data_IF_703361207684
#
_entry.id   IF_703361207684
#
_cell.length_a   1.000
_cell.length_b   1.000
_cell.length_c   1.000
_cell.angle_alpha   90.00
_cell.angle_beta   90.00
_cell.angle_gamma   90.00
#
_symmetry.space_group_name_H-M   'P 1'
#
loop_
_entity.id
_entity.type
_entity.pdbx_description
1 polymer ?
#
# COMPACT_ATOMS: atom_id res chain seq x y z
N UNK A 1 -50.49 -19.20 -23.43
CA UNK A 1 -49.46 -18.70 -23.72
C UNK A 1 -49.11 -18.11 -22.79
N UNK A 2 -48.83 -18.76 -21.11
CA UNK A 2 -48.19 -17.92 -20.14
C UNK A 2 -47.03 -17.36 -20.17
N UNK A 3 -46.63 -15.92 -19.99
CA UNK A 3 -45.90 -15.30 -19.76
C UNK A 3 -45.46 -15.39 -18.41
N UNK A 4 -44.00 -15.58 -18.40
CA UNK A 4 -43.39 -15.61 -17.49
C UNK A 4 -42.79 -14.40 -17.39
N UNK A 5 -43.20 -13.82 -15.97
CA UNK A 5 -42.81 -12.80 -15.44
C UNK A 5 -41.03 -13.21 -15.16
N UNK A 6 -39.98 -12.29 -15.10
CA UNK A 6 -38.93 -12.72 -14.41
C UNK A 6 -38.73 -12.37 -13.19
N UNK A 7 -38.20 -13.65 -12.58
CA UNK A 7 -37.59 -13.51 -10.82
C UNK A 7 -37.57 -12.14 -10.73
N UNK A 8 -37.94 -11.47 -9.87
CA UNK A 8 -37.07 -10.74 -9.34
C UNK A 8 -35.55 -11.57 -8.63
N UNK A 9 -34.75 -10.68 -8.47
CA UNK A 9 -33.64 -11.04 -7.37
C UNK A 9 -33.84 -10.57 -6.47
N UNK A 10 -33.66 -11.64 -5.81
CA UNK A 10 -34.05 -11.38 -3.89
C UNK A 10 -32.81 -10.91 -3.85
N UNK A 11 -32.30 -9.11 -3.67
CA UNK A 11 -31.46 -8.67 -2.65
C UNK A 11 -31.54 -9.37 -1.18
N UNK A 12 -30.32 -10.31 -0.95
CA UNK A 12 -30.02 -10.23 0.41
C UNK A 12 -29.77 -9.57 1.08
N UNK A 13 -31.14 -8.90 2.03
CA UNK A 13 -30.59 -7.75 2.73
C UNK A 13 -29.42 -8.05 4.18
N UNK A 14 -28.81 -8.10 3.99
CA UNK A 14 -27.63 -8.08 5.26
C UNK A 14 -27.79 -7.24 6.28
N UNK A 15 -28.08 -7.65 7.46
CA UNK A 15 -28.06 -7.11 8.71
C UNK A 15 -26.81 -5.89 8.74
N UNK A 16 -27.71 -4.74 9.36
CA UNK A 16 -26.67 -3.35 9.42
C UNK A 16 -25.46 -3.53 10.35
N UNK A 17 -24.66 -3.80 10.63
CA UNK A 17 -24.09 -3.89 11.98
C UNK A 17 -23.67 -2.30 12.12
N UNK A 18 -23.78 -1.65 13.53
CA UNK A 18 -23.17 -0.14 13.84
C UNK A 18 -21.58 -0.21 14.76
N UNK A 19 -20.82 0.55 14.67
CA UNK A 19 -19.67 0.84 14.94
C UNK A 19 -19.42 2.07 14.82
N UNK A 20 -18.81 2.79 16.17
CA UNK A 20 -18.38 3.96 16.46
C UNK A 20 -17.14 4.38 15.07
N UNK A 21 -15.92 3.66 14.65
CA UNK A 21 -15.78 3.74 13.92
C UNK A 21 -15.49 2.86 12.67
N UNK A 22 -15.40 3.21 11.41
CA UNK A 22 -15.14 2.12 10.29
C UNK A 22 -13.63 2.90 9.41
N UNK A 23 -12.59 1.89 9.66
CA UNK A 23 -11.32 1.82 8.85
C UNK A 23 -11.47 1.03 8.06
N UNK A 24 -11.18 1.21 6.99
CA UNK A 24 -10.92 0.90 5.01
C UNK A 24 -9.16 0.52 5.13
N UNK A 25 -8.93 -0.74 5.03
CA UNK A 25 -7.46 -1.24 4.79
C UNK A 25 -7.05 -2.15 5.70
N UNK A 26 -6.16 -3.16 5.70
CA UNK A 26 -5.49 -3.95 6.61
C UNK A 26 -4.43 -3.94 6.75
N UNK A 27 -3.17 -2.72 6.48
CA UNK A 27 -2.20 -2.13 6.49
C UNK A 27 -1.81 -1.61 7.53
N UNK A 28 -0.31 -1.21 7.89
CA UNK A 28 0.22 -0.42 9.20
C UNK A 28 -0.83 0.83 9.42
N UNK A 29 -1.38 1.43 8.49
CA UNK A 29 -1.81 2.23 8.86
C UNK A 29 -3.45 2.20 9.39
N UNK A 30 -3.70 1.12 8.92
CA UNK A 30 -5.21 0.59 9.24
C UNK A 30 -5.52 -0.71 10.43
N UNK A 31 -4.38 -1.22 10.85
CA UNK A 31 -4.11 -1.42 12.12
C UNK A 31 -3.60 -0.85 13.43
N UNK A 32 -2.61 0.13 13.02
CA UNK A 32 -2.43 1.15 13.95
C UNK A 32 -3.73 2.17 14.50
N UNK A 33 -4.42 2.37 13.29
CA UNK A 33 -5.57 2.76 14.01
C UNK A 33 -6.70 2.39 14.49
N UNK A 34 -6.95 0.95 14.06
CA UNK A 34 -7.75 -0.12 15.11
C UNK A 34 -7.31 -0.27 16.33
N UNK A 35 -5.89 0.03 16.52
CA UNK A 35 -5.29 0.03 18.43
C UNK A 35 -5.56 1.53 18.65
N UNK A 36 -5.52 2.26 18.11
CA UNK A 36 -5.80 3.73 18.99
C UNK A 36 -6.92 4.03 19.29
N UNK A 37 -7.69 4.07 18.12
CA UNK A 37 -9.31 3.87 18.59
C UNK A 37 -9.90 3.04 19.39
N UNK A 38 -10.00 1.57 19.26
CA UNK A 38 -10.33 0.56 20.64
C UNK A 38 -9.61 0.79 21.70
N UNK A 39 -8.28 1.53 21.89
CA UNK A 39 -7.68 1.82 23.36
C UNK A 39 -8.63 3.31 24.03
N UNK A 40 -8.86 3.80 22.60
CA UNK A 40 -10.52 4.92 23.19
C UNK A 40 -11.32 4.48 23.52
N UNK A 41 -11.48 3.12 23.79
CA UNK A 41 -12.72 2.39 23.77
C UNK A 41 -13.92 2.48 23.00
N UNK A 42 -13.76 2.90 21.87
CA UNK A 42 -14.56 3.12 20.58
C UNK A 42 -15.09 1.75 20.13
N UNK A 43 -16.17 1.60 19.71
CA UNK A 43 -15.93 0.59 18.86
C UNK A 43 -15.61 0.55 17.06
N UNK A 44 -14.84 -0.72 17.07
CA UNK A 44 -14.66 -0.51 15.69
C UNK A 44 -14.69 -1.65 14.75
N UNK A 45 -14.80 -1.82 13.72
CA UNK A 45 -14.56 -2.75 12.45
C UNK A 45 -13.26 -1.60 11.20
N UNK A 46 -12.91 -3.19 11.57
CA UNK A 46 -11.60 -2.51 10.28
C UNK A 46 -11.80 -3.69 8.73
N UNK A 47 -11.58 -3.18 7.67
CA UNK A 47 -12.56 -3.75 6.73
C UNK A 47 -11.20 -3.57 5.55
N UNK A 48 -10.83 -4.85 5.22
CA UNK A 48 -10.03 -4.80 4.00
C UNK A 48 -9.55 -6.55 3.21
N UNK A 49 -9.25 -6.40 2.33
CA UNK A 49 -8.62 -8.06 1.43
C UNK A 49 -7.35 -8.15 1.78
N UNK A 50 -6.20 -7.42 1.63
CA UNK A 50 -5.53 -7.58 1.18
C UNK A 50 -4.80 -7.29 2.70
N UNK A 51 -4.68 -8.48 3.62
CA UNK A 51 -3.82 -8.72 4.53
C UNK A 51 -2.52 -8.20 4.30
N UNK A 52 -2.20 -7.09 5.71
CA UNK A 52 -0.75 -6.66 5.64
C UNK A 52 -0.65 -5.61 4.66
N UNK A 53 -1.34 -5.18 3.32
CA UNK A 53 -0.99 -4.40 2.52
C UNK A 53 0.13 -4.64 1.95
N UNK A 54 1.20 -3.50 1.74
CA UNK A 54 2.47 -3.75 1.53
C UNK A 54 3.24 -4.54 1.76
N UNK A 55 2.86 -4.31 3.08
CA UNK A 55 4.43 -4.45 4.21
C UNK A 55 3.88 -6.13 4.39
N UNK A 56 2.60 -6.75 4.24
CA UNK A 56 2.90 -8.03 4.34
C UNK A 56 3.72 -8.89 3.00
N UNK A 57 3.91 -8.26 2.04
CA UNK A 57 4.48 -8.65 1.12
C UNK A 57 6.14 -8.79 1.56
N UNK A 58 6.44 -7.89 2.28
CA UNK A 58 8.13 -8.34 2.60
C UNK A 58 8.49 -9.43 3.05
N UNK A 59 9.44 -9.59 2.64
CA UNK A 59 10.11 -11.17 3.45
C UNK A 59 10.93 -10.79 4.66
N UNK A 60 11.30 -9.23 4.79
CA UNK A 60 12.07 -9.31 5.91
C UNK A 60 11.81 -7.27 5.89
N UNK A 61 12.01 -7.09 7.41
CA UNK A 61 12.00 -5.32 7.38
C UNK A 61 12.77 -5.33 8.76
N UNK A 62 14.26 -4.53 8.32
CA UNK A 62 15.10 -4.19 8.99
C UNK A 62 14.83 -3.12 9.65
N UNK A 63 14.13 -1.70 9.15
CA UNK A 63 13.72 -0.61 9.39
C UNK A 63 12.78 -0.13 10.36
N UNK A 64 11.82 -1.42 10.86
CA UNK A 64 11.06 -0.94 11.78
C UNK A 64 11.28 -1.05 13.47
N UNK A 65 11.45 0.32 14.08
CA UNK A 65 12.18 0.25 15.38
C UNK A 65 11.71 -0.67 16.35
N UNK A 66 12.48 -1.35 17.24
CA UNK A 66 12.07 -2.17 18.27
C UNK A 66 12.39 -3.49 17.66
N UNK A 67 12.94 -3.95 16.19
CA UNK A 67 13.14 -5.23 15.86
C UNK A 67 13.97 -4.91 14.91
N UNK A 68 15.52 -6.04 15.30
CA UNK A 68 16.70 -6.08 14.18
C UNK A 68 16.29 -6.35 13.04
N UNK A 69 15.12 -7.32 13.19
CA UNK A 69 14.76 -8.17 11.83
C UNK A 69 13.31 -8.68 12.31
N UNK A 70 12.10 -8.45 10.86
CA UNK A 70 11.07 -9.28 11.21
C UNK A 70 10.50 -9.24 9.82
N UNK A 71 9.54 -10.02 9.53
CA UNK A 71 8.97 -10.57 8.48
C UNK A 71 7.78 -9.48 8.81
N UNK A 72 7.43 -9.25 7.04
CA UNK A 72 6.46 -8.50 6.90
C UNK A 72 4.80 -9.43 7.41
N UNK A 73 4.78 -10.54 7.49
CA UNK A 73 3.63 -11.12 7.64
C UNK A 73 3.42 -11.60 9.44
N UNK A 74 4.77 -11.46 10.03
CA UNK A 74 5.02 -11.58 11.17
C UNK A 74 4.24 -10.40 11.90
N UNK A 75 5.26 -9.17 11.51
CA UNK A 75 4.17 -7.75 12.06
C UNK A 75 3.49 -7.56 11.99
N UNK A 76 2.49 -7.76 10.58
CA UNK A 76 0.82 -7.65 10.58
C UNK A 76 -0.07 -8.41 11.70
N UNK A 77 0.93 -9.93 11.84
CA UNK A 77 -0.09 -10.78 12.81
C UNK A 77 -0.02 -9.76 14.29
N UNK A 78 1.59 -9.65 14.67
CA UNK A 78 1.52 -8.92 15.81
C UNK A 78 0.39 -7.49 15.72
N UNK A 79 0.91 -6.75 14.77
CA UNK A 79 -0.47 -5.42 14.78
C UNK A 79 -2.09 -5.97 14.99
N UNK A 80 -2.01 -6.67 14.23
CA UNK A 80 -3.88 -7.49 14.09
C UNK A 80 -4.27 -7.98 15.64
N UNK A 81 -3.06 -8.78 16.36
CA UNK A 81 -3.31 -9.27 17.04
C UNK A 81 -3.76 -8.18 18.40
N UNK A 82 -2.87 -7.28 18.34
CA UNK A 82 -2.81 -6.15 19.27
C UNK A 82 -4.24 -5.64 19.49
N UNK A 83 -4.57 -4.88 18.01
CA UNK A 83 -5.91 -4.64 17.02
C UNK A 83 -7.12 -5.15 17.90
N UNK A 84 -7.02 -6.39 17.95
CA UNK A 84 -8.41 -7.59 18.63
C UNK A 84 -8.31 -7.61 19.45
N UNK A 85 -6.77 -7.55 20.20
CA UNK A 85 -6.83 -7.41 21.88
C UNK A 85 -7.64 -6.10 22.62
N UNK A 86 -7.70 -5.36 21.57
CA UNK A 86 -8.46 -3.79 22.51
C UNK A 86 -9.75 -3.85 21.52
N UNK A 87 -10.51 -5.06 21.26
CA UNK A 87 -11.72 -5.24 20.59
C UNK A 87 -12.13 -4.34 19.53
N UNK A 88 -10.97 -4.45 18.52
CA UNK A 88 -11.15 -4.54 17.70
C UNK A 88 -11.65 -5.65 16.58
N UNK A 89 -12.94 -5.37 15.60
CA UNK A 89 -13.38 -6.27 14.64
C UNK A 89 -12.69 -6.09 12.85
N UNK A 90 -11.76 -7.05 13.22
CA UNK A 90 -11.40 -7.66 11.99
C UNK A 90 -12.25 -7.91 10.53
N UNK A 91 -11.97 -7.76 10.00
CA UNK A 91 -13.27 -8.13 8.62
C UNK A 91 -11.93 -8.25 7.28
N UNK A 92 -12.23 -9.53 7.08
CA UNK A 92 -11.60 -9.90 5.30
C UNK A 92 -12.73 -9.53 4.79
N UNK A 93 -13.13 -8.43 4.03
CA UNK A 93 -14.07 -7.87 2.60
C UNK A 93 -13.09 -6.98 1.84
N UNK A 94 -13.90 -6.80 0.51
CA UNK A 94 -13.70 -5.73 -0.06
C UNK A 94 -14.72 -4.47 0.16
N UNK A 95 -14.37 -3.26 0.32
CA UNK A 95 -15.47 -1.84 0.66
C UNK A 95 -15.86 -1.98 -1.17
N UNK A 96 -16.74 -1.87 -1.05
CA UNK A 96 -17.27 -1.44 -2.97
C UNK A 96 -17.59 0.01 -2.92
N UNK A 97 -18.42 0.12 -1.78
CA UNK A 97 -19.10 1.74 -1.60
C UNK A 97 -19.14 2.43 -0.21
N UNK A 98 -19.11 3.65 0.00
CA UNK A 98 -19.40 4.49 0.96
C UNK A 98 -20.07 5.61 0.34
N UNK A 99 -21.62 5.25 1.81
CA UNK A 99 -22.48 6.64 1.95
C UNK A 99 -22.03 7.47 2.70
N UNK A 100 -22.32 8.78 2.57
CA UNK A 100 -23.08 9.78 3.54
C UNK A 100 -24.39 9.44 3.74
N UNK A 101 -24.93 9.35 5.23
CA UNK A 101 -26.16 9.54 5.58
C UNK A 101 -26.75 10.61 5.73
N UNK A 102 -27.85 11.22 6.34
CA UNK A 102 -28.78 12.55 6.23
C UNK A 102 -28.39 12.41 7.55
N UNK A 103 -28.25 11.79 9.05
CA UNK A 103 -27.31 12.10 10.08
C UNK A 103 -25.71 12.04 10.40
N UNK A 104 -25.45 12.59 8.89
CA UNK A 104 -24.01 11.82 9.23
C UNK A 104 -22.72 11.26 9.30
N UNK A 105 -23.38 9.40 9.32
CA UNK A 105 -23.10 8.57 9.59
C UNK A 105 -22.64 8.04 8.26
N UNK A 106 -21.88 6.93 7.77
CA UNK A 106 -21.08 6.81 6.70
C UNK A 106 -21.52 5.16 6.80
N UNK A 107 -22.34 4.75 5.55
CA UNK A 107 -22.68 3.28 5.20
C UNK A 107 -21.35 2.65 4.28
N UNK A 108 -21.13 1.53 4.95
CA UNK A 108 -20.08 0.82 4.42
C UNK A 108 -20.22 -0.40 3.67
N UNK A 109 -20.42 -0.35 2.56
CA UNK A 109 -21.39 -1.64 1.74
C UNK A 109 -19.90 -2.34 1.66
N UNK A 110 -19.91 -3.40 1.20
CA UNK A 110 -18.84 -5.06 1.25
C UNK A 110 -18.92 -5.85 0.57
N UNK A 111 -18.66 -6.75 -0.46
CA UNK A 111 -19.08 -8.12 -0.11
C UNK A 111 -19.87 -9.10 0.45
N UNK A 112 -19.54 -9.08 2.29
CA UNK A 112 -19.34 -10.05 3.14
C UNK A 112 -20.65 -9.02 4.05
N UNK A 113 -21.03 -7.76 3.65
CA UNK A 113 -22.31 -7.21 4.70
C UNK A 113 -21.97 -5.93 4.56
N UNK A 114 -23.10 -5.22 5.48
CA UNK A 114 -23.59 -4.00 5.31
C UNK A 114 -22.67 -2.89 6.90
N UNK A 115 -22.62 -1.80 7.04
CA UNK A 115 -21.56 -1.25 8.33
C UNK A 115 -21.96 -0.15 8.44
N UNK A 116 -22.33 0.35 9.39
CA UNK A 116 -22.99 1.46 9.74
C UNK A 116 -22.18 2.13 10.64
N UNK A 117 -21.17 3.20 10.37
CA UNK A 117 -20.24 3.96 11.22
C UNK A 117 -20.49 5.29 11.32
N UNK A 118 -20.15 5.93 12.40
CA UNK A 118 -20.21 7.34 13.07
C UNK A 118 -18.76 8.49 12.41
N UNK A 119 -17.56 7.83 12.40
CA UNK A 119 -16.82 7.70 11.47
C UNK A 119 -16.06 7.30 10.79
N UNK A 120 -15.09 7.73 9.82
CA UNK A 120 -14.13 6.63 8.87
C UNK A 120 -12.89 7.33 9.15
N UNK A 121 -11.92 6.05 8.60
CA UNK A 121 -10.53 6.05 8.06
C UNK A 121 -10.03 5.66 7.06
N UNK A 122 -9.84 6.37 6.44
CA UNK A 122 -9.44 6.04 5.06
C UNK A 122 -7.81 4.92 4.75
N UNK A 123 -7.73 4.36 5.48
CA UNK A 123 -6.20 3.37 5.13
C UNK A 123 -5.91 2.56 3.99
N UNK A 124 -6.13 2.99 2.94
CA UNK A 124 -6.36 2.33 1.79
C UNK A 124 -5.08 1.98 1.18
N UNK A 125 -3.75 2.78 1.01
CA UNK A 125 -2.63 2.78 0.87
C UNK A 125 -2.40 2.81 -0.26
N UNK A 126 -1.67 2.34 -1.10
CA UNK A 126 -1.79 2.36 -2.81
C UNK A 126 -1.45 0.60 -3.10
N UNK A 127 -1.34 0.82 -4.58
CA UNK A 127 -0.81 -1.10 -5.22
C UNK A 127 0.67 -0.47 -6.27
N UNK A 128 1.54 -1.08 -6.41
CA UNK A 128 2.76 -0.59 -7.25
C UNK A 128 2.58 -1.50 -8.24
N UNK A 129 2.94 -0.27 -9.54
CA UNK A 129 2.46 -0.62 -10.83
C UNK A 129 3.45 -2.42 -11.16
N UNK A 130 2.63 -2.87 -12.17
CA UNK A 130 2.98 -4.46 -12.01
C UNK A 130 3.64 -4.09 -13.59
N UNK A 131 4.80 -4.56 -14.05
CA UNK A 131 5.45 -4.65 -15.38
C UNK A 131 4.23 -5.22 -16.34
N UNK A 132 3.52 -6.37 -15.73
CA UNK A 132 2.14 -7.18 -16.45
C UNK A 132 2.86 -7.87 -17.47
N UNK A 133 4.15 -8.76 -17.15
CA UNK A 133 4.68 -9.96 -17.77
C UNK A 133 4.52 -11.54 -17.20
N UNK A 134 4.59 -12.38 -17.96
CA UNK A 134 4.78 -13.61 -17.91
C UNK A 134 5.67 -13.72 -16.50
N UNK A 135 5.92 -14.80 -15.37
CA UNK A 135 6.49 -14.85 -14.38
C UNK A 135 6.14 -13.49 -13.11
N UNK A 136 6.05 -12.85 -13.73
CA UNK A 136 6.15 -11.45 -12.37
C UNK A 136 5.56 -12.00 -11.27
N UNK A 137 4.11 -12.15 -11.06
CA UNK A 137 3.18 -12.61 -10.16
C UNK A 137 4.00 -13.87 -9.69
N UNK A 138 4.21 -15.26 -9.88
CA UNK A 138 5.02 -15.98 -10.14
C UNK A 138 6.01 -16.28 -8.90
N UNK A 139 6.71 -14.73 -9.39
CA UNK A 139 7.88 -14.84 -8.16
C UNK A 139 8.03 -13.49 -7.48
N UNK A 140 7.31 -12.85 -6.78
CA UNK A 140 6.96 -11.92 -5.76
C UNK A 140 7.38 -12.80 -4.54
N UNK A 141 8.66 -12.26 -4.34
CA UNK A 141 9.13 -12.40 -3.13
C UNK A 141 10.46 -13.57 -3.19
N UNK A 142 10.22 -14.16 -4.53
CA UNK A 142 11.20 -15.12 -5.07
C UNK A 142 12.01 -14.40 -6.02
N UNK A 143 12.78 -13.59 -6.00
CA UNK A 143 13.29 -12.26 -6.80
C UNK A 143 12.15 -11.06 -7.53
N UNK A 144 11.60 -11.21 -7.46
CA UNK A 144 10.39 -10.16 -8.18
C UNK A 144 10.38 -8.86 -6.44
N UNK A 145 11.35 -8.27 -6.76
CA UNK A 145 10.48 -7.29 -5.69
C UNK A 145 9.93 -5.59 -6.41
N UNK A 146 8.84 -5.01 -5.62
CA UNK A 146 8.77 -3.35 -6.30
C UNK A 146 9.49 -2.40 -5.17
N UNK A 147 10.19 -2.68 -3.80
CA UNK A 147 11.18 -1.96 -3.37
C UNK A 147 12.70 -1.85 -3.38
N UNK A 148 13.39 -1.82 -3.60
CA UNK A 148 14.74 -1.82 -4.03
C UNK A 148 15.68 -1.28 -2.57
N UNK A 149 14.89 -0.48 -1.72
CA UNK A 149 15.44 0.25 -0.98
C UNK A 149 14.86 -0.73 0.29
N UNK A 150 14.22 -1.29 0.37
CA UNK A 150 13.73 -2.11 1.32
C UNK A 150 14.61 -3.63 1.64
N UNK A 151 14.80 -4.33 -0.12
CA UNK A 151 15.15 -5.27 -0.05
C UNK A 151 16.44 -5.76 -0.97
N UNK A 152 17.35 -4.22 -0.98
CA UNK A 152 18.37 -4.53 -1.10
C UNK A 152 19.85 -5.83 -0.73
N UNK A 153 19.30 -5.19 0.93
CA UNK A 153 20.18 -6.50 1.26
C UNK A 153 20.29 -7.89 1.30
N UNK A 154 18.99 -8.22 0.79
CA UNK A 154 19.39 -9.92 -0.16
C UNK A 154 19.81 -10.27 -1.14
N UNK A 155 20.83 -8.82 -2.18
CA UNK A 155 20.96 -8.97 -3.29
C UNK A 155 22.65 -8.21 -3.44
N UNK A 156 23.22 -8.66 -2.00
CA UNK A 156 24.44 -8.80 -2.53
C UNK A 156 25.24 -10.02 -3.01
N UNK A 157 26.15 -9.80 -3.39
CA UNK A 157 26.90 -10.50 -4.27
C UNK A 157 25.86 -10.96 -5.82
N UNK A 158 24.98 -10.44 -5.78
CA UNK A 158 23.73 -11.41 -6.49
C UNK A 158 23.69 -10.16 -8.31
N UNK A 159 23.54 -10.38 -9.51
CA UNK A 159 23.03 -9.98 -10.51
C UNK A 159 21.52 -9.44 -10.44
N UNK A 160 20.67 -8.37 -10.26
CA UNK A 160 19.95 -7.52 -10.18
C UNK A 160 19.55 -6.62 -11.52
N UNK A 161 18.41 -7.10 -11.90
CA UNK A 161 17.99 -5.62 -13.05
C UNK A 161 16.45 -4.76 -12.02
N UNK A 162 16.94 -3.44 -12.64
CA UNK A 162 16.23 -2.58 -11.90
C UNK A 162 15.68 -2.20 -13.38
N UNK A 163 14.19 -1.55 -13.22
CA UNK A 163 13.29 -1.59 -13.70
C UNK A 163 12.61 -0.19 -13.57
N UNK A 164 12.67 0.93 -14.44
CA UNK A 164 12.64 2.56 -14.05
C UNK A 164 13.67 3.61 -14.54
N UNK A 165 12.98 4.64 -14.30
CA UNK A 165 13.96 6.07 -14.90
C UNK A 165 13.94 7.15 -13.99
N UNK A 166 12.69 6.73 -13.01
CA UNK A 166 12.76 7.74 -12.18
C UNK A 166 13.59 7.80 -10.82
N UNK A 167 13.40 8.56 -9.67
CA UNK A 167 14.21 8.74 -8.65
C UNK A 167 14.16 7.67 -7.42
N UNK A 168 13.05 7.02 -7.48
CA UNK A 168 13.00 5.66 -7.08
C UNK A 168 13.69 4.69 -7.55
N UNK A 169 13.90 4.17 -8.49
CA UNK A 169 14.74 3.26 -9.60
C UNK A 169 16.33 3.89 -9.44
N UNK A 170 16.31 5.34 -9.34
CA UNK A 170 17.63 5.71 -9.24
C UNK A 170 18.69 5.29 -7.92
N UNK A 171 17.47 5.82 -6.80
CA UNK A 171 18.27 5.77 -5.45
C UNK A 171 18.22 4.29 -4.83
N UNK A 172 17.13 3.36 -5.70
CA UNK A 172 17.00 1.81 -5.67
C UNK A 172 18.16 1.01 -6.00
N UNK A 173 18.70 2.10 -7.57
CA UNK A 173 20.15 1.73 -8.10
C UNK A 173 21.56 1.58 -7.15
N UNK A 174 21.61 2.81 -6.48
CA UNK A 174 22.59 2.95 -5.54
C UNK A 174 22.97 2.27 -4.24
N UNK A 175 21.26 2.32 -4.06
CA UNK A 175 21.25 1.13 -2.59
C UNK A 175 21.74 -0.07 -2.84
N UNK A 176 21.45 -0.84 -4.06
CA UNK A 176 21.68 -2.15 -4.50
C UNK A 176 23.49 -1.91 -4.55
N UNK A 177 24.15 -0.89 -5.33
CA UNK A 177 25.06 -0.96 -5.71
C UNK A 177 26.18 -0.66 -3.97
N UNK A 178 25.54 0.32 -2.98
CA UNK A 178 25.80 0.60 -1.75
C UNK A 178 26.05 -0.74 -0.93
N UNK A 179 25.47 -1.52 -1.12
CA UNK A 179 25.24 -3.37 -0.51
C UNK A 179 25.99 -4.37 -0.88
N UNK A 180 26.69 -3.73 -2.22
CA UNK A 180 27.70 -4.68 -2.57
C UNK A 180 27.50 -5.89 -3.81
N UNK A 181 25.96 -5.11 -4.59
CA UNK A 181 25.20 -6.24 -5.77
C UNK A 181 26.47 -5.96 -6.54
N UNK A 182 26.63 -7.65 -7.01
CA UNK A 182 27.92 -8.10 -8.30
C UNK A 182 27.49 -7.23 -9.30
N UNK A 183 26.04 -7.04 -9.99
CA UNK A 183 25.84 -6.28 -11.26
C UNK A 183 25.08 -5.80 -11.40
N UNK A 184 24.83 -4.42 -11.72
CA UNK A 184 22.88 -3.81 -11.59
C UNK A 184 22.64 -3.53 -13.08
N UNK A 185 21.57 -4.14 -13.92
CA UNK A 185 21.26 -3.70 -15.24
C UNK A 185 20.09 -2.43 -14.47
N UNK A 186 20.42 -1.13 -14.81
CA UNK A 186 19.29 -0.25 -14.64
C UNK A 186 18.18 0.08 -15.81
N UNK A 187 17.20 -0.48 -16.26
CA UNK A 187 16.44 -0.30 -17.25
C UNK A 187 15.70 0.49 -17.42
N UNK A 188 15.82 1.50 -18.52
CA UNK A 188 14.60 2.39 -19.07
C UNK A 188 13.98 2.12 -20.44
N UNK A 189 12.90 1.93 -20.87
CA UNK A 189 12.22 1.77 -21.78
C UNK A 189 12.28 2.91 -22.92
N UNK A 190 12.60 4.22 -22.24
CA UNK A 190 13.37 5.03 -23.34
C UNK A 190 14.66 5.57 -23.64
N UNK A 191 15.19 6.37 -24.42
CA UNK A 191 16.39 6.59 -24.52
C UNK A 191 17.07 7.39 -23.54
N UNK A 192 16.18 8.16 -22.44
CA UNK A 192 16.70 8.85 -21.39
C UNK A 192 16.50 8.28 -20.21
N UNK A 193 16.30 8.43 -18.85
CA UNK A 193 16.70 8.93 -17.34
C UNK A 193 15.59 10.02 -16.64
N UNK A 194 14.59 9.63 -16.57
CA UNK A 194 13.27 10.96 -15.79
C UNK A 194 13.81 11.23 -14.70
N UNK A 195 14.84 10.56 -13.62
CA UNK A 195 15.45 11.00 -12.40
C UNK A 195 16.62 11.84 -12.54
N UNK A 196 16.44 13.30 -11.42
CA UNK A 196 17.63 13.86 -11.10
C UNK A 196 19.11 13.40 -11.42
N UNK A 197 20.04 14.72 -12.57
CA UNK A 197 20.95 14.23 -12.97
C UNK A 197 22.17 13.89 -12.00
N UNK A 198 22.11 14.09 -10.99
CA UNK A 198 23.08 13.62 -9.72
C UNK A 198 23.46 12.66 -9.39
N UNK A 199 21.85 11.73 -9.84
CA UNK A 199 22.08 9.68 -9.70
C UNK A 199 22.63 9.23 -11.07
N UNK A 200 22.85 9.96 -12.06
CA UNK A 200 23.29 9.30 -13.14
C UNK A 200 24.90 9.86 -13.32
N UNK A 201 25.19 11.09 -12.18
CA UNK A 201 26.69 10.88 -12.08
C UNK A 201 27.15 10.19 -11.23
N UNK A 202 26.88 9.90 -9.85
CA UNK A 202 26.75 8.82 -9.11
C UNK A 202 26.80 7.27 -9.75
N UNK A 203 25.84 7.03 -10.01
CA UNK A 203 25.78 5.83 -11.05
C UNK A 203 26.84 5.40 -12.14
N UNK A 204 26.86 6.63 -12.54
CA UNK A 204 28.54 6.52 -13.39
C UNK A 204 29.86 6.31 -12.86
N UNK A 205 29.53 6.45 -11.39
CA UNK A 205 31.22 6.20 -10.99
C UNK A 205 31.46 4.91 -10.27
N UNK A 206 29.99 3.78 -10.32
CA UNK A 206 29.82 2.83 -10.46
C UNK A 206 30.27 1.64 -11.14
N UNK A 207 31.22 0.75 -11.10
CA UNK A 207 31.53 -0.53 -12.15
C UNK A 207 30.65 -1.45 -12.14
N UNK A 208 30.16 -1.40 -11.43
CA UNK A 208 29.09 -2.97 -11.12
C UNK A 208 27.61 -2.49 -11.36
N UNK A 209 27.27 -0.86 -11.76
CA UNK A 209 26.30 -0.40 -12.80
C UNK A 209 25.95 -0.63 -14.20
N UNK A 210 25.38 -1.12 -14.75
CA UNK A 210 25.10 -0.60 -16.61
C UNK A 210 23.68 -0.37 -16.85
N UNK A 211 23.43 1.16 -17.22
CA UNK A 211 22.40 1.28 -18.21
C UNK A 211 21.97 0.94 -19.04
N UNK A 212 20.59 0.39 -19.04
CA UNK A 212 20.08 -0.07 -20.69
C UNK A 212 18.95 0.67 -20.88
N UNK A 213 19.09 1.39 -21.62
CA UNK A 213 17.89 2.05 -22.57
C UNK A 213 17.40 1.40 -23.57
N UNK A 214 16.26 2.18 -24.12
CA UNK A 214 15.00 1.37 -25.23
C UNK A 214 15.02 -0.11 -24.59
N UNK A 215 15.02 -0.70 -23.38
CA UNK A 215 14.82 -2.08 -23.61
C UNK A 215 13.27 -2.30 -22.31
N UNK A 216 12.39 -2.74 -22.04
CA UNK A 216 11.13 -3.70 -21.68
C UNK A 216 11.38 -4.99 -21.09
N UNK A 217 11.25 -5.37 -19.95
CA UNK A 217 10.58 -6.36 -19.68
C UNK A 217 9.74 -6.95 -20.73
N UNK A 218 9.92 -8.44 -20.84
CA UNK A 218 8.67 -9.12 -21.70
C UNK A 218 8.61 -10.60 -20.99
N UNK A 219 9.53 -10.97 -20.17
CA UNK A 219 8.84 -11.86 -19.18
C UNK A 219 9.94 -12.26 -18.46
N UNK A 220 9.88 -12.87 -17.06
CA UNK A 220 11.00 -13.46 -16.42
C UNK A 220 10.40 -14.93 -16.12
N UNK A 221 11.86 -15.20 -15.90
CA UNK A 221 11.85 -16.65 -16.02
C UNK A 221 12.78 -17.13 -14.80
N UNK A 222 12.33 -18.18 -14.60
CA UNK A 222 13.04 -19.33 -13.51
C UNK A 222 12.28 -20.52 -12.88
N UNK A 223 12.86 -21.02 -11.97
CA UNK A 223 12.42 -22.57 -11.78
C UNK A 223 11.94 -22.36 -10.07
N UNK A 224 12.74 -21.92 -9.07
CA UNK A 224 12.26 -21.67 -7.80
C UNK A 224 12.08 -20.16 -7.73
N UNK A 225 13.22 -19.31 -8.06
CA UNK A 225 13.66 -18.14 -7.80
C UNK A 225 13.81 -17.46 -9.11
N UNK A 226 13.70 -16.29 -9.63
CA UNK A 226 13.82 -15.29 -10.47
C UNK A 226 15.63 -15.83 -11.19
N UNK A 227 15.63 -16.13 -12.33
CA UNK A 227 16.79 -16.77 -13.39
C UNK A 227 17.47 -16.04 -14.58
N UNK A 228 16.53 -15.85 -15.36
CA UNK A 228 16.53 -15.17 -16.37
C UNK A 228 15.37 -14.04 -16.51
N UNK A 229 15.62 -12.68 -17.47
CA UNK A 229 15.11 -11.79 -17.80
C UNK A 229 14.78 -11.35 -19.14
N UNK A 230 14.00 -11.93 -19.66
CA UNK A 230 13.71 -11.45 -21.53
C UNK A 230 13.07 -10.10 -21.46
N UNK A 231 13.84 -9.49 -22.39
CA UNK A 231 13.77 -8.09 -23.49
C UNK A 231 12.51 -8.07 -24.27
N UNK A 232 11.89 -7.14 -24.95
CA UNK A 232 11.21 -7.13 -25.72
C UNK A 232 11.58 -7.59 -27.17
N UNK A 233 12.70 -6.80 -27.20
CA UNK A 233 14.10 -7.37 -28.73
C UNK A 233 14.61 -8.88 -28.64
N UNK A 234 13.84 -9.67 -27.69
CA UNK A 234 14.55 -11.17 -27.81
C UNK A 234 15.87 -11.51 -27.19
N UNK A 235 16.66 -9.94 -26.78
CA UNK A 235 17.79 -10.14 -25.81
C UNK A 235 17.21 -11.20 -24.20
N UNK A 236 18.50 -11.83 -23.69
CA UNK A 236 18.00 -12.43 -22.35
C UNK A 236 19.10 -11.77 -21.64
N UNK A 237 19.22 -11.58 -20.39
CA UNK A 237 19.74 -11.34 -18.95
C UNK A 237 19.24 -12.65 -18.00
N UNK A 238 20.91 -12.91 -17.65
CA UNK A 238 21.21 -13.75 -16.05
C UNK A 238 20.98 -12.99 -15.28
N UNK A 239 19.99 -13.32 -13.98
CA UNK A 239 19.59 -12.28 -12.78
C UNK A 239 18.99 -13.07 -11.81
N UNK A 240 19.43 -13.12 -11.19
CA UNK A 240 19.33 -13.28 -9.53
C UNK A 240 17.94 -12.69 -8.92
N UNK A 241 17.55 -10.92 -9.42
CA UNK A 241 16.15 -10.55 -8.84
C UNK A 241 16.00 -9.08 -10.18
N UNK A 242 14.49 -9.27 -10.15
CA UNK A 242 13.85 -7.61 -10.26
C UNK A 242 13.22 -6.97 -9.73
N UNK A 243 13.92 -5.60 -9.86
CA UNK A 243 12.97 -4.84 -8.70
C UNK A 243 12.22 -3.91 -10.05
N UNK A 244 10.99 -3.79 -9.86
CA UNK A 244 10.07 -2.42 -10.30
C UNK A 244 9.39 -1.59 -9.67
N UNK A 245 10.81 -0.67 -10.25
CA UNK A 245 10.91 0.49 -9.86
C UNK A 245 9.63 1.51 -10.89
N UNK A 246 8.37 1.25 -11.66
CA UNK A 246 7.72 1.70 -11.99
C UNK A 246 7.00 2.96 -11.69
N UNK A 247 6.85 3.29 -10.21
CA UNK A 247 5.98 3.95 -9.75
C UNK A 247 4.47 3.13 -8.72
N UNK A 248 3.91 3.76 -8.35
CA UNK A 248 2.86 3.26 -7.51
C UNK A 248 1.17 4.08 -7.48
N UNK A 249 0.68 3.05 -7.31
CA UNK A 249 -1.23 3.97 -7.49
C UNK A 249 -1.58 3.92 -6.44
N UNK A 250 -1.81 5.52 -5.68
CA UNK A 250 -2.82 5.39 -4.64
C UNK A 250 -4.17 4.72 -4.77
N UNK A 251 -4.48 4.24 -4.04
CA UNK A 251 -6.13 3.62 -3.87
C UNK A 251 -6.95 4.42 -3.67
N UNK A 252 -7.23 5.42 -4.42
CA UNK A 252 -8.26 6.57 -3.73
C UNK A 252 -9.74 6.31 -4.69
N UNK A 253 -10.30 5.70 -5.04
CA UNK A 253 -11.34 5.19 -5.63
C UNK A 253 -12.65 5.39 -4.94
N UNK A 254 -12.66 5.11 -3.59
CA UNK A 254 -13.40 5.59 -2.44
C UNK A 254 -13.67 6.57 -2.30
N UNK A 255 -12.56 7.18 -1.85
CA UNK A 255 -11.95 8.76 -1.88
C UNK A 255 -12.99 9.93 -2.47
N UNK A 256 -12.75 9.49 -3.88
CA UNK A 256 -12.90 10.06 -5.06
C UNK A 256 -14.39 9.86 -5.12
N UNK A 257 -15.37 8.94 -4.92
CA UNK A 257 -16.64 8.33 -4.83
C UNK A 257 -17.14 8.96 -3.69
N UNK A 258 -17.16 8.95 -2.61
CA UNK A 258 -17.22 10.22 -1.36
C UNK A 258 -16.67 11.68 -1.69
N UNK A 259 -16.25 12.16 -2.61
CA UNK A 259 -16.07 13.74 -3.20
C UNK A 259 -15.15 14.21 -2.34
N UNK A 260 -14.13 13.02 -1.58
CA UNK A 260 -13.05 13.68 -0.77
C UNK A 260 -11.66 14.63 -2.13
N UNK A 261 -11.40 15.83 -1.51
CA UNK A 261 -10.28 16.45 -2.27
C UNK A 261 -8.94 15.56 -2.41
N UNK A 262 -8.59 15.79 -4.32
CA UNK A 262 -7.55 14.95 -3.82
C UNK A 262 -6.39 16.01 -4.02
N UNK A 263 -5.04 15.80 -3.80
CA UNK A 263 -3.79 16.60 -4.40
C UNK A 263 -2.97 15.62 -5.00
N UNK A 264 -2.85 15.66 -6.04
CA UNK A 264 -1.91 14.70 -6.98
C UNK A 264 -1.95 13.15 -7.06
N UNK A 265 -3.43 12.93 -7.08
CA UNK A 265 -3.85 11.38 -7.11
C UNK A 265 -3.83 11.04 -5.31
N UNK A 266 -3.45 11.70 -4.33
CA UNK A 266 -3.87 11.32 -3.51
C UNK A 266 -4.74 12.14 -2.43
N UNK A 267 -5.30 11.43 -1.11
CA UNK A 267 -6.14 11.40 -0.52
C UNK A 267 -5.27 13.41 0.08
N UNK A 268 -5.98 14.75 -0.12
CA UNK A 268 -5.83 15.50 0.76
C UNK A 268 -6.15 15.71 2.35
N UNK A 269 -5.04 15.91 3.24
CA UNK A 269 -5.35 16.16 4.67
C UNK A 269 -5.15 16.83 5.28
N UNK A 270 -5.33 17.48 6.37
CA UNK A 270 -4.68 18.61 7.35
C UNK A 270 -3.93 17.96 8.14
N UNK A 271 -2.96 18.66 9.16
CA UNK A 271 -1.63 18.08 10.34
C UNK A 271 -2.51 17.38 11.35
N UNK A 272 -4.15 17.13 11.40
CA UNK A 272 -4.70 16.61 11.97
C UNK A 272 -5.58 15.49 11.24
N UNK A 273 -4.60 14.77 9.70
CA UNK A 273 -5.32 13.55 9.17
C UNK A 273 -6.74 13.95 8.81
N UNK A 274 -7.56 14.99 8.85
CA UNK A 274 -8.71 15.17 8.72
C UNK A 274 -8.67 15.69 7.21
N UNK A 275 -9.63 14.60 6.36
CA UNK A 275 -9.99 15.46 4.70
C UNK A 275 -11.08 16.86 4.97
N UNK A 276 -11.83 17.24 3.49
CA UNK A 276 -12.24 18.23 3.50
C UNK A 276 -14.29 17.77 4.12
N UNK A 277 -14.57 16.54 4.39
CA UNK A 277 -15.59 15.65 4.46
C UNK A 277 -15.46 15.59 5.96
N UNK A 278 -16.43 16.03 7.18
CA UNK A 278 -16.30 15.52 8.05
C UNK A 278 -17.03 14.11 8.69
N UNK A 279 -16.08 14.00 9.48
CA UNK A 279 -16.09 12.55 10.49
C UNK A 279 -15.02 11.56 9.56
N UNK A 280 -14.46 11.81 8.17
CA UNK A 280 -13.21 11.49 7.83
C UNK A 280 -12.17 11.77 7.66
N UNK A 281 -11.30 10.60 7.88
CA UNK A 281 -10.11 10.78 8.05
C UNK A 281 -9.26 9.55 7.59
N UNK A 282 -7.94 9.86 6.69
CA UNK A 282 -6.80 9.16 5.81
C UNK A 282 -5.42 9.32 6.96
N UNK A 283 -4.70 7.84 6.84
CA UNK A 283 -3.89 7.44 6.58
C UNK A 283 -2.87 7.06 5.61
N UNK A 284 -1.79 7.19 6.24
CA UNK A 284 -0.52 5.83 5.52
C UNK A 284 -0.48 6.85 3.86
N UNK A 285 -0.10 5.91 2.99
CA UNK A 285 0.23 6.29 1.95
C UNK A 285 -0.43 6.76 0.95
N UNK A 286 -1.91 6.59 1.08
CA UNK A 286 -2.81 7.20 -0.26
C UNK A 286 -3.14 8.67 0.62
N UNK A 287 -2.28 9.40 1.28
CA UNK A 287 -2.53 10.77 1.54
C UNK A 287 -1.39 11.49 0.94
N UNK A 288 -1.32 13.34 1.18
CA UNK A 288 -0.91 13.60 0.26
C UNK A 288 0.35 13.90 1.30
N UNK A 289 -0.03 13.94 2.48
CA UNK A 289 1.40 14.22 3.41
C UNK A 289 2.62 13.43 2.92
N UNK A 290 2.94 12.15 2.36
CA UNK A 290 3.76 12.00 1.86
C UNK A 290 3.96 11.73 0.17
N UNK A 291 4.55 13.13 -0.05
CA UNK A 291 4.68 13.55 -1.43
C UNK A 291 6.02 12.43 -1.84
N UNK A 292 7.22 12.55 -0.94
CA UNK A 292 8.57 11.49 -1.51
C UNK A 292 8.19 9.85 -1.32
N UNK A 293 8.23 9.62 -2.78
CA UNK A 293 8.08 8.30 -2.54
C UNK A 293 8.98 7.42 -2.08
N UNK A 294 10.12 7.91 -1.49
CA UNK A 294 11.00 7.25 -0.47
C UNK A 294 10.58 7.06 1.05
N UNK A 295 9.59 8.55 1.06
CA UNK A 295 9.41 8.34 2.96
C UNK A 295 7.59 7.58 3.21
N UNK A 296 7.25 6.80 1.88
CA UNK A 296 6.55 5.73 1.93
C UNK A 296 6.72 4.60 2.69
N UNK A 297 7.26 4.60 4.13
CA UNK A 297 7.24 3.79 5.05
C UNK A 297 6.45 3.12 6.17
N UNK A 298 6.92 1.81 6.73
CA UNK A 298 5.89 1.22 8.08
C UNK A 298 5.59 2.39 8.92
N UNK A 299 6.41 2.87 9.18
CA UNK A 299 6.87 3.84 10.37
C UNK A 299 6.11 5.46 10.09
N UNK A 300 6.12 5.92 8.57
CA UNK A 300 5.68 6.87 8.77
C UNK A 300 4.27 6.53 8.31
N UNK A 301 3.72 5.45 7.65
CA UNK A 301 1.93 5.25 7.66
C UNK A 301 1.95 5.18 9.26
N UNK A 302 2.28 4.14 10.19
CA UNK A 302 1.80 4.32 11.96
C UNK A 302 2.11 5.72 12.57
N UNK A 303 2.61 6.56 11.78
CA UNK A 303 2.53 7.89 12.56
C UNK A 303 1.45 8.82 12.29
N UNK A 304 1.24 8.39 11.08
CA UNK A 304 0.01 9.59 10.21
C UNK A 304 -1.05 8.62 11.00
N UNK A 305 -1.07 7.28 10.95
CA UNK A 305 -2.41 6.44 11.37
C UNK A 305 -2.79 6.73 13.09
N UNK A 306 -1.78 6.67 13.59
CA UNK A 306 -1.54 7.46 15.66
C UNK A 306 -2.21 8.81 15.06
N UNK A 307 -1.86 9.74 14.32
CA UNK A 307 -2.65 11.34 14.58
C UNK A 307 -3.88 10.96 14.34
N UNK A 308 -4.55 10.25 13.48
CA UNK A 308 -5.84 9.93 12.42
C UNK A 308 -6.77 9.51 13.10
N UNK A 309 -6.44 8.81 14.07
CA UNK A 309 -6.78 7.60 15.47
C UNK A 309 -7.25 8.76 16.30
N UNK A 310 -6.24 9.84 16.86
CA UNK A 310 -6.49 10.82 17.92
C UNK A 310 -7.75 11.87 17.34
N UNK A 311 -7.46 12.15 16.35
CA UNK A 311 -8.12 13.34 15.75
C UNK A 311 -9.73 12.43 15.41
N UNK A 312 -9.79 11.05 15.51
CA UNK A 312 -10.72 10.38 15.18
C UNK A 312 -11.50 10.47 16.64
N UNK A 313 -11.25 10.21 17.68
CA UNK A 313 -11.43 9.81 18.98
C UNK A 313 -12.15 11.39 19.39
N UNK A 314 -11.35 12.45 19.48
CA UNK A 314 -11.27 13.95 19.85
C UNK A 314 -12.72 14.59 19.19
N UNK A 315 -12.84 14.16 17.77
CA UNK A 315 -13.99 14.23 16.82
C UNK A 315 -15.75 13.63 17.49
N UNK A 316 -15.70 12.35 17.67
CA UNK A 316 -16.39 11.52 18.46
C UNK A 316 -16.94 12.02 19.50
N UNK A 317 -15.62 12.69 20.40
CA UNK A 317 -15.97 12.89 21.88
C UNK A 317 -16.45 14.27 21.96
N UNK A 318 -16.72 15.30 21.02
CA UNK A 318 -16.64 16.41 21.16
C UNK A 318 -18.06 16.55 20.48
N UNK A 319 -18.70 15.37 19.32
CA UNK A 319 -19.63 15.65 18.84
C UNK A 319 -20.97 14.60 19.73
N UNK A 320 -20.43 13.69 20.25
CA UNK A 320 -21.91 12.56 21.13
C UNK A 320 -21.82 12.50 22.37
N UNK A 321 -20.96 13.04 23.24
CA UNK A 321 -20.81 13.36 24.09
C UNK A 321 -21.61 14.76 25.23
N UNK A 322 -22.05 15.80 24.02
CA UNK A 322 -22.87 16.80 24.29
C UNK A 322 -24.05 16.27 24.09
N UNK A 323 -24.54 15.17 23.83
CA UNK A 323 -26.19 14.67 23.77
C UNK A 323 -26.48 14.03 25.33
N UNK A 324 -25.50 13.79 26.07
CA UNK A 324 -25.76 13.06 26.68
C UNK A 324 -26.45 13.73 28.05
#
# INVERSE_FOLDING_TARGET
>A
MMLLTPDKEEEESFEIKEYDVGIIGLGPAGLTSAIYTSRAGLSVVVIGKDYGGQMGLALEIENYPGFENISGMELTDRMKNQAEKFGAKIVFAEADDIYRKEDRRFLIKTDMGEYLVKALILATGGRHRELNVPGEKEFIGRGVSYCATCDASFFKEKTVVVVGSGDAAATGTLALSDVGAKKIYWVSRSDYMKCEKIYLERAAQRDNIEILYNKQVAEIKGTNTVEEIVFNDGTTLKADGIFAEIGNIPNTELAAKLGIELEDNLIKIDDECRTNIEGVFAAGDVTSKIKNPLSRQVTTSVGLATIAAISTADYLQARYTIQG
#
